data_IF_973736331450
#
_entry.id   IF_973736331450
#
_cell.length_a   1.000
_cell.length_b   1.000
_cell.length_c   1.000
_cell.angle_alpha   90.00
_cell.angle_beta   90.00
_cell.angle_gamma   90.00
#
_symmetry.space_group_name_H-M   'P 1'
#
loop_
_entity.id
_entity.type
_entity.pdbx_description
1 polymer ?
#
# COMPACT_ATOMS: atom_id res chain seq x y z
N UNK A 1 48.22 -33.15 -66.81
CA UNK A 1 47.06 -31.81 -67.42
C UNK A 1 45.38 -32.19 -66.82
N UNK A 2 45.53 -31.24 -65.74
CA UNK A 2 44.12 -30.94 -64.83
C UNK A 2 43.56 -32.26 -63.98
N UNK A 3 43.70 -31.75 -62.84
CA UNK A 3 42.84 -31.97 -61.82
C UNK A 3 41.31 -32.17 -61.83
N UNK A 4 40.55 -33.06 -60.79
CA UNK A 4 39.51 -32.65 -59.95
C UNK A 4 38.55 -34.06 -58.95
N UNK A 5 39.01 -33.95 -57.33
CA UNK A 5 38.48 -34.47 -56.81
C UNK A 5 37.33 -34.02 -56.62
N UNK A 6 35.82 -35.13 -56.40
CA UNK A 6 35.04 -34.54 -55.06
C UNK A 6 34.80 -36.46 -54.44
N UNK A 7 34.55 -37.03 -53.57
CA UNK A 7 34.21 -37.00 -52.31
C UNK A 7 32.82 -37.58 -52.24
N UNK A 8 32.55 -38.27 -50.54
CA UNK A 8 31.95 -38.92 -50.16
C UNK A 8 30.32 -38.49 -50.21
N UNK A 9 29.11 -39.64 -50.07
CA UNK A 9 27.94 -39.53 -49.01
C UNK A 9 27.98 -40.86 -48.25
N UNK A 10 27.60 -40.64 -46.74
CA UNK A 10 27.38 -41.81 -46.01
C UNK A 10 26.16 -40.97 -45.33
N UNK A 11 25.04 -42.17 -45.51
CA UNK A 11 23.88 -42.53 -45.01
C UNK A 11 23.66 -42.46 -43.32
N UNK A 12 23.06 -41.82 -41.97
CA UNK A 12 23.06 -41.70 -40.85
C UNK A 12 21.57 -42.01 -40.76
N UNK A 13 21.44 -42.95 -40.35
CA UNK A 13 19.83 -42.81 -39.80
C UNK A 13 19.84 -42.25 -37.92
N UNK A 14 19.15 -41.62 -37.99
CA UNK A 14 19.01 -40.56 -36.74
C UNK A 14 17.35 -40.76 -36.26
N UNK A 15 17.12 -41.40 -35.07
CA UNK A 15 15.93 -41.77 -34.26
C UNK A 15 15.08 -39.87 -34.09
N UNK A 16 13.78 -40.14 -34.65
CA UNK A 16 13.10 -39.58 -34.09
C UNK A 16 12.92 -39.40 -32.39
N UNK A 17 13.44 -38.36 -31.43
CA UNK A 17 12.70 -38.64 -30.04
C UNK A 17 11.35 -37.18 -30.13
N UNK A 18 9.92 -37.85 -30.14
CA UNK A 18 9.03 -37.26 -30.04
C UNK A 18 8.95 -36.55 -28.48
N UNK A 19 9.43 -35.65 -28.57
CA UNK A 19 9.38 -34.37 -27.30
C UNK A 19 7.63 -34.66 -26.95
N UNK A 20 7.23 -35.10 -25.90
CA UNK A 20 6.08 -34.78 -25.36
C UNK A 20 6.19 -33.33 -24.61
N UNK A 21 5.11 -32.31 -25.45
CA UNK A 21 5.27 -31.01 -24.80
C UNK A 21 4.25 -31.38 -23.87
N UNK A 22 4.63 -30.72 -22.43
CA UNK A 22 3.60 -31.25 -21.52
C UNK A 22 2.59 -30.06 -22.02
N UNK A 23 1.29 -30.26 -22.02
CA UNK A 23 -0.16 -29.39 -22.17
C UNK A 23 -0.21 -28.60 -20.70
N UNK A 24 0.38 -27.10 -20.96
CA UNK A 24 -0.52 -25.86 -21.10
C UNK A 24 -0.14 -25.82 -18.95
N UNK A 25 0.61 -25.43 -18.67
CA UNK A 25 1.25 -23.99 -17.36
C UNK A 25 -0.34 -23.18 -17.78
N UNK A 26 -1.54 -23.77 -16.58
CA UNK A 26 -2.25 -22.18 -16.77
C UNK A 26 -1.40 -20.47 -16.36
N UNK A 27 -2.12 -19.83 -17.23
CA UNK A 27 -1.54 -18.30 -16.68
C UNK A 27 -0.71 -18.50 -15.42
N UNK A 28 0.76 -18.57 -15.57
CA UNK A 28 1.63 -17.79 -14.13
C UNK A 28 0.89 -17.35 -13.22
N UNK A 29 0.95 -17.42 -12.20
CA UNK A 29 0.14 -16.13 -11.06
C UNK A 29 1.35 -14.65 -11.43
N UNK A 30 0.67 -13.58 -11.10
CA UNK A 30 1.14 -12.43 -11.83
C UNK A 30 1.72 -12.36 -9.89
N UNK A 31 3.21 -12.87 -9.62
CA UNK A 31 3.96 -12.25 -8.29
C UNK A 31 4.74 -10.29 -8.50
N UNK A 32 4.14 -10.23 -7.37
CA UNK A 32 4.49 -8.46 -7.36
C UNK A 32 6.09 -8.50 -6.44
N UNK A 33 6.99 -8.23 -6.43
CA UNK A 33 8.39 -8.57 -6.32
C UNK A 33 8.21 -6.68 -5.07
N UNK A 34 8.48 -6.91 -3.85
CA UNK A 34 8.21 -6.74 -2.18
C UNK A 34 9.33 -7.01 -2.17
N UNK A 35 9.93 -6.07 -1.30
CA UNK A 35 10.90 -5.98 -0.08
C UNK A 35 10.44 -5.35 1.21
N UNK A 36 9.05 -6.11 1.90
CA UNK A 36 8.80 -5.64 2.93
C UNK A 36 9.70 -5.76 4.37
N UNK A 37 9.13 -5.04 5.01
CA UNK A 37 10.25 -5.09 6.60
C UNK A 37 9.34 -4.93 7.46
N UNK A 38 7.45 -4.42 7.32
CA UNK A 38 7.25 -3.82 8.51
C UNK A 38 5.40 -3.93 7.99
N UNK A 39 4.67 -3.41 8.47
CA UNK A 39 3.23 -3.22 8.71
C UNK A 39 2.48 -2.68 7.23
N UNK A 40 1.06 -3.60 6.98
CA UNK A 40 0.63 -3.45 5.83
C UNK A 40 -0.87 -2.81 6.23
N UNK A 41 -1.57 -1.85 5.24
CA UNK A 41 -2.95 -1.00 5.60
C UNK A 41 -3.14 -1.50 4.11
N UNK A 42 -4.34 -1.90 4.19
CA UNK A 42 -5.85 -2.26 2.80
C UNK A 42 -6.49 -1.28 2.83
N UNK A 43 -6.75 -0.75 1.28
CA UNK A 43 -8.11 -0.39 1.38
C UNK A 43 -9.23 -1.01 0.00
N UNK A 44 -9.65 -0.95 0.01
CA UNK A 44 -10.87 -1.27 -1.06
C UNK A 44 -11.87 -0.50 -1.98
N UNK A 45 -11.84 -0.33 -2.89
CA UNK A 45 -12.76 0.83 -3.80
C UNK A 45 -14.02 -0.06 -3.42
N UNK A 46 -14.87 0.89 -2.81
CA UNK A 46 -16.58 1.38 -2.80
C UNK A 46 -17.09 1.83 -4.13
N UNK A 47 -18.12 1.21 -4.83
CA UNK A 47 -18.73 1.45 -6.04
C UNK A 47 -18.16 1.09 -7.32
N UNK A 48 -17.15 1.10 -7.55
CA UNK A 48 -16.22 0.80 -8.70
C UNK A 48 -15.83 -0.30 -9.18
N UNK A 49 -14.93 -0.35 -10.09
CA UNK A 49 -14.13 -1.58 -10.51
C UNK A 49 -14.08 -2.89 -9.50
N UNK A 50 -14.38 -4.14 -9.79
CA UNK A 50 -14.71 -4.87 -8.35
C UNK A 50 -13.05 -5.17 -8.08
N UNK A 51 -13.29 -4.94 -7.03
CA UNK A 51 -11.43 -5.68 -6.36
C UNK A 51 -10.71 -4.62 -6.92
N UNK A 52 -10.49 -3.53 -7.26
CA UNK A 52 -9.42 -2.73 -7.05
C UNK A 52 -9.49 -2.43 -5.46
N UNK A 53 -7.72 -2.40 -5.29
CA UNK A 53 -7.71 -2.56 -3.86
C UNK A 53 -6.08 -2.06 -3.97
N UNK A 54 -5.80 -1.10 -2.95
CA UNK A 54 -4.55 -0.57 -2.61
C UNK A 54 -4.00 -0.79 -1.00
N UNK A 55 -2.79 -1.64 -1.52
CA UNK A 55 -2.00 -2.13 -0.13
C UNK A 55 -1.35 -0.85 -0.13
N UNK A 56 -0.45 -0.80 0.91
CA UNK A 56 0.25 0.24 1.71
C UNK A 56 1.31 -0.47 2.59
N UNK A 57 2.69 -0.61 2.44
CA UNK A 57 3.73 -1.03 3.55
C UNK A 57 5.07 -0.37 3.25
N UNK A 58 5.82 -0.62 4.21
CA UNK A 58 6.68 -0.62 4.90
C UNK A 58 7.98 -1.20 4.10
N UNK A 59 8.73 -0.58 2.98
CA UNK A 59 10.20 -1.03 2.48
C UNK A 59 11.19 -0.98 3.17
N UNK A 60 11.69 -1.97 2.40
CA UNK A 60 13.11 -1.76 2.94
C UNK A 60 13.95 -0.21 3.19
N UNK A 61 13.77 0.69 2.77
CA UNK A 61 14.30 1.83 2.03
C UNK A 61 13.51 2.65 3.73
N UNK A 62 12.78 2.81 4.42
CA UNK A 62 11.50 2.98 5.05
C UNK A 62 10.19 3.69 4.79
N UNK A 63 10.59 3.66 3.06
CA UNK A 63 9.33 4.33 2.50
C UNK A 63 8.51 3.63 2.09
N UNK A 64 7.02 4.43 2.50
CA UNK A 64 5.17 3.70 2.62
C UNK A 64 5.38 3.41 0.73
N UNK A 65 5.34 2.53 0.52
CA UNK A 65 5.00 2.11 -1.13
C UNK A 65 3.81 1.34 -0.96
N UNK A 66 3.27 2.22 -2.22
CA UNK A 66 1.55 1.78 -2.47
C UNK A 66 1.83 0.95 -3.83
N UNK A 67 1.18 -0.50 -3.46
CA UNK A 67 0.93 -1.58 -4.66
C UNK A 67 -0.39 -1.68 -5.08
N UNK A 68 -0.83 -1.22 -6.47
CA UNK A 68 -2.31 -0.81 -6.53
C UNK A 68 -2.53 -2.60 -7.62
N UNK A 69 -3.70 -3.09 -6.98
CA UNK A 69 -4.03 -4.40 -7.28
C UNK A 69 -5.68 -4.13 -7.96
N UNK A 70 -6.06 -4.50 -9.39
CA UNK A 70 -6.83 -4.52 -9.75
C UNK A 70 -7.57 -5.50 -10.19
N UNK A 71 -8.68 -5.74 -10.84
CA UNK A 71 -9.58 -7.17 -10.95
C UNK A 71 -10.38 -7.84 -10.33
N UNK A 72 -11.11 -8.45 -10.66
CA UNK A 72 -12.24 -9.52 -9.43
C UNK A 72 -10.99 -10.20 -8.49
N UNK A 73 -11.83 -10.34 -7.09
CA UNK A 73 -10.67 -11.04 -6.25
C UNK A 73 -10.50 -12.39 -6.44
N UNK A 74 -11.19 -12.96 -7.05
CA UNK A 74 -10.46 -14.34 -7.90
C UNK A 74 -9.25 -14.30 -8.83
N UNK A 75 -9.22 -13.28 -9.54
CA UNK A 75 -7.91 -13.21 -10.86
C UNK A 75 -7.30 -11.85 -10.25
N UNK A 76 -7.17 -11.30 -9.03
CA UNK A 76 -6.19 -9.98 -9.09
C UNK A 76 -5.30 -9.89 -9.94
N UNK A 77 -5.21 -8.78 -10.59
CA UNK A 77 -3.93 -8.41 -11.39
C UNK A 77 -2.78 -6.94 -10.61
N UNK A 78 -1.96 -7.19 -10.74
CA UNK A 78 -0.79 -6.18 -10.72
C UNK A 78 -1.36 -4.66 -11.61
N UNK A 79 -1.21 -4.07 -10.93
CA UNK A 79 -1.74 -2.57 -11.72
C UNK A 79 -0.17 -2.27 -11.95
N UNK A 80 0.19 -1.39 -10.60
CA UNK A 80 1.33 -0.39 -10.39
C UNK A 80 1.64 -0.24 -9.01
N UNK A 81 2.87 0.06 -9.07
CA UNK A 81 3.60 0.41 -7.73
C UNK A 81 4.45 1.49 -7.90
N UNK A 82 4.15 2.21 -6.31
CA UNK A 82 4.85 3.37 -6.11
C UNK A 82 4.97 4.22 -5.32
N UNK A 83 5.71 4.58 -4.48
CA UNK A 83 6.38 5.73 -3.21
C UNK A 83 5.01 6.66 -2.85
N UNK A 84 4.61 6.42 -1.28
CA UNK A 84 3.46 7.36 -1.30
C UNK A 84 4.15 8.24 0.10
N UNK A 85 4.99 7.72 1.02
CA UNK A 85 5.34 8.35 1.99
C UNK A 85 6.70 8.33 1.84
N UNK A 86 7.47 9.39 1.77
CA UNK A 86 9.35 9.63 1.96
C UNK A 86 9.73 8.80 2.64
N UNK A 87 11.06 8.49 3.00
CA UNK A 87 11.43 7.71 3.95
C UNK A 87 12.17 7.80 4.96
N UNK A 88 12.27 9.61 4.87
CA UNK A 88 13.02 9.93 6.21
C UNK A 88 11.61 10.91 6.72
N UNK A 89 10.18 10.78 6.49
CA UNK A 89 9.26 10.99 7.13
C UNK A 89 8.93 9.92 8.03
N UNK A 90 9.55 8.63 7.82
CA UNK A 90 8.51 6.88 8.19
C UNK A 90 9.62 6.99 9.08
N UNK A 91 8.96 6.14 10.89
CA UNK A 91 9.75 5.22 11.48
C UNK A 91 10.11 3.29 10.78
N UNK A 92 11.39 3.29 11.31
CA UNK A 92 11.99 2.11 10.48
C UNK A 92 10.59 0.88 11.73
N UNK A 93 10.30 0.13 10.82
CA UNK A 93 8.80 -0.81 11.58
C UNK A 93 7.81 -0.23 11.92
N UNK A 94 7.23 0.96 11.12
CA UNK A 94 6.47 1.59 11.96
C UNK A 94 4.80 1.12 11.22
N UNK A 95 4.04 1.07 12.34
CA UNK A 95 2.33 0.94 12.12
C UNK A 95 1.87 1.62 10.89
N UNK A 96 1.30 1.02 10.25
CA UNK A 96 0.38 1.24 8.97
C UNK A 96 -1.05 1.31 9.23
N UNK A 97 -1.81 2.35 9.19
CA UNK A 97 -3.59 2.15 9.11
C UNK A 97 -3.68 2.97 8.12
N UNK A 98 -4.54 2.98 7.15
CA UNK A 98 -5.34 3.37 6.11
C UNK A 98 -7.35 3.70 6.06
N UNK A 99 -7.37 4.32 5.20
CA UNK A 99 -8.82 4.71 5.06
C UNK A 99 -8.65 5.28 3.90
N UNK A 100 -10.39 5.59 3.39
CA UNK A 100 -10.65 5.75 2.08
C UNK A 100 -12.11 6.63 2.53
N UNK A 101 -11.82 7.86 1.86
CA UNK A 101 -13.52 8.76 2.12
C UNK A 101 -13.96 9.00 0.38
N UNK A 102 -15.15 8.70 0.63
CA UNK A 102 -15.72 9.08 -1.06
C UNK A 102 -15.85 7.35 -1.63
N UNK A 103 -15.91 7.68 -2.71
CA UNK A 103 -16.66 6.44 -3.85
C UNK A 103 -14.77 5.91 -4.71
N UNK A 104 -14.18 4.92 -4.87
CA UNK A 104 -13.34 5.11 -5.85
C UNK A 104 -11.85 5.29 -5.23
N UNK A 105 -11.68 5.75 -4.08
CA UNK A 105 -10.25 6.17 -3.71
C UNK A 105 -10.12 7.92 -4.29
N UNK A 106 -11.29 8.81 -4.16
CA UNK A 106 -11.41 9.84 -3.96
C UNK A 106 -10.81 10.51 -3.06
N UNK A 107 -10.62 9.83 -1.65
CA UNK A 107 -9.67 9.87 -0.64
C UNK A 107 -8.96 9.34 -0.29
N UNK A 108 -7.97 9.34 0.16
CA UNK A 108 -7.18 8.14 0.80
C UNK A 108 -6.14 8.87 2.43
N UNK A 109 -6.25 8.78 3.20
CA UNK A 109 -5.79 8.93 4.08
C UNK A 109 -4.23 7.51 4.73
N UNK A 110 -3.48 7.98 4.69
CA UNK A 110 -2.33 6.36 5.43
C UNK A 110 -1.82 7.37 6.66
N UNK A 111 -2.41 6.65 7.56
CA UNK A 111 -1.69 6.77 9.27
C UNK A 111 -0.45 6.25 9.61
N UNK A 112 0.56 6.95 10.24
CA UNK A 112 1.45 5.79 10.31
C UNK A 112 2.34 6.96 11.54
N UNK A 113 3.72 5.95 12.33
CA UNK A 113 4.52 6.78 13.30
C UNK A 113 5.94 7.40 12.51
N UNK A 114 5.87 8.28 13.12
CA UNK A 114 7.25 9.30 12.43
C UNK A 114 8.47 9.05 13.27
N UNK A 115 9.78 9.37 12.63
CA UNK A 115 10.60 8.93 13.80
C UNK A 115 10.75 9.58 15.04
N UNK A 116 10.10 10.68 15.31
CA UNK A 116 9.90 11.62 16.45
C UNK A 116 9.04 10.67 17.38
N UNK A 117 8.44 9.55 16.76
CA UNK A 117 7.49 8.88 17.53
C UNK A 117 5.76 9.84 17.61
N UNK A 118 5.93 10.46 16.86
CA UNK A 118 4.53 11.07 16.24
C UNK A 118 3.75 10.54 15.65
N UNK A 119 2.20 10.89 15.75
CA UNK A 119 1.44 10.00 14.82
C UNK A 119 0.85 11.16 13.71
N UNK A 120 1.28 10.50 12.40
CA UNK A 120 1.47 11.32 11.20
C UNK A 120 0.59 10.73 10.14
N UNK A 121 0.36 11.93 9.37
CA UNK A 121 -0.37 11.46 7.97
C UNK A 121 0.10 11.91 6.52
N UNK A 122 -0.43 11.05 5.40
CA UNK A 122 -0.26 11.47 4.24
C UNK A 122 -1.68 11.62 3.37
N UNK A 123 -2.35 12.18 2.96
CA UNK A 123 -3.56 12.42 2.49
C UNK A 123 -3.31 12.70 0.98
N UNK A 124 -4.26 11.72 -0.01
CA UNK A 124 -4.39 11.96 -1.23
C UNK A 124 -6.28 12.42 -1.45
N UNK A 125 -6.45 13.12 -2.54
CA UNK A 125 -7.73 13.96 -2.72
C UNK A 125 -7.33 14.03 -4.02
N UNK A 126 -8.73 14.00 -4.82
CA UNK A 126 -8.46 14.17 -5.86
C UNK A 126 -8.32 15.20 -6.81
N UNK A 127 -8.50 16.51 -5.72
CA UNK A 127 -8.72 17.60 -6.62
C UNK A 127 -7.04 18.58 -5.82
N UNK A 128 -6.46 18.11 -5.09
CA UNK A 128 -5.01 18.49 -4.93
C UNK A 128 -3.68 17.30 -4.67
N UNK A 129 -4.48 16.23 -4.62
CA UNK A 129 -2.93 15.09 -4.92
C UNK A 129 -2.84 14.76 -4.10
N UNK A 130 -1.37 14.17 -3.70
CA UNK A 130 -0.89 13.63 -2.19
C UNK A 130 0.05 14.60 -1.47
N UNK A 131 -0.62 14.99 -0.30
CA UNK A 131 0.19 16.20 0.34
C UNK A 131 0.72 15.25 1.77
N UNK A 132 1.33 15.97 2.22
CA UNK A 132 1.92 15.66 4.09
C UNK A 132 3.22 16.15 4.65
N UNK A 133 3.85 15.43 5.84
CA UNK A 133 4.83 16.25 5.99
C UNK A 133 4.35 17.14 6.62
N UNK A 134 5.18 18.07 7.38
CA UNK A 134 5.39 19.28 8.09
C UNK A 134 4.30 20.28 7.79
N UNK A 135 4.35 20.59 5.85
CA UNK A 135 3.55 21.39 5.72
C UNK A 135 2.03 21.21 5.31
N UNK A 136 1.87 20.22 5.55
CA UNK A 136 0.26 19.92 5.41
C UNK A 136 -0.58 20.04 6.81
N UNK A 137 -1.20 21.42 6.73
CA UNK A 137 -2.23 22.22 7.79
C UNK A 137 -3.10 21.50 8.09
N UNK A 138 -3.77 20.31 7.35
CA UNK A 138 -4.75 19.93 7.49
C UNK A 138 -4.87 18.10 7.76
N UNK A 139 -3.35 17.61 8.00
CA UNK A 139 -2.78 16.69 8.12
C UNK A 139 -2.85 16.50 9.77
N UNK A 140 -3.11 15.25 10.37
CA UNK A 140 -3.17 14.80 11.80
C UNK A 140 -1.73 15.18 12.71
N UNK A 141 -0.77 15.47 11.69
CA UNK A 141 0.87 15.63 12.33
C UNK A 141 0.67 16.84 12.97
N UNK A 142 0.40 17.71 12.21
CA UNK A 142 0.27 19.14 12.90
C UNK A 142 0.11 18.98 14.59
N UNK A 143 -1.14 18.45 15.18
CA UNK A 143 -1.51 18.29 16.58
C UNK A 143 -0.15 17.37 17.45
N UNK A 144 0.93 16.90 16.60
CA UNK A 144 1.95 16.64 17.40
C UNK A 144 1.77 15.33 18.65
N UNK A 145 0.31 14.28 18.18
CA UNK A 145 -0.12 13.64 19.02
C UNK A 145 1.09 12.27 19.26
N UNK A 146 1.71 12.62 20.70
CA UNK A 146 2.88 11.43 21.27
C UNK A 146 2.23 10.05 20.96
N UNK A 147 2.93 9.04 20.43
CA UNK A 147 2.74 7.62 20.31
C UNK A 147 3.35 6.89 21.34
N UNK A 148 3.61 5.84 21.87
CA UNK A 148 3.66 5.14 23.21
C UNK A 148 5.02 4.94 22.08
N UNK A 149 6.04 4.76 22.60
CA UNK A 149 7.35 4.04 21.79
C UNK A 149 7.35 2.36 21.91
N UNK A 150 7.51 1.66 21.02
CA UNK A 150 7.14 0.16 20.80
C UNK A 150 5.43 -0.42 20.68
N UNK A 151 4.34 1.00 20.78
CA UNK A 151 2.90 0.74 19.84
C UNK A 151 2.99 -0.54 19.15
N UNK A 152 1.88 -1.30 19.21
CA UNK A 152 1.47 -1.99 18.54
C UNK A 152 0.15 -1.90 18.02
N UNK A 153 -0.78 -0.52 18.16
CA UNK A 153 -2.06 -0.77 18.08
C UNK A 153 -2.06 0.69 17.40
N UNK A 154 -2.79 0.91 15.40
CA UNK A 154 -2.87 1.78 14.99
C UNK A 154 -3.93 1.05 13.93
N UNK A 155 -4.99 2.20 14.37
CA UNK A 155 -6.39 1.86 13.42
C UNK A 155 -7.29 2.89 12.71
N UNK A 156 -7.32 3.29 11.64
CA UNK A 156 -8.52 4.43 11.05
C UNK A 156 -9.46 3.95 10.60
N UNK A 157 -10.38 4.91 10.83
CA UNK A 157 -11.90 4.19 10.60
C UNK A 157 -12.33 5.95 9.56
N UNK A 158 -13.09 5.79 9.04
CA UNK A 158 -13.82 7.25 8.16
C UNK A 158 -15.20 6.48 8.22
N UNK A 159 -15.82 7.37 7.63
CA UNK A 159 -17.58 7.67 7.24
C UNK A 159 -16.99 8.06 6.02
N UNK A 160 -17.88 6.74 4.65
CA UNK A 160 -17.75 7.34 3.61
C UNK A 160 -19.00 7.83 2.52
N UNK A 161 -20.21 8.04 3.80
CA UNK A 161 -21.26 8.08 3.12
C UNK A 161 -21.63 9.84 2.40
N UNK A 162 -21.64 9.17 1.23
CA UNK A 162 -21.87 10.03 0.15
C UNK A 162 -22.69 11.24 0.28
N UNK A 163 -22.30 12.70 0.66
CA UNK A 163 -22.57 14.03 0.96
C UNK A 163 -22.78 14.34 2.38
N UNK A 164 -21.88 13.77 2.95
CA UNK A 164 -21.54 13.74 4.00
C UNK A 164 -19.95 14.41 4.45
N UNK A 165 -19.97 15.16 5.86
CA UNK A 165 -18.40 15.36 5.67
C UNK A 165 -17.67 14.03 6.47
N UNK A 166 -16.77 14.19 5.51
CA UNK A 166 -15.35 13.61 5.73
C UNK A 166 -15.53 13.71 7.48
N UNK A 167 -15.71 12.39 8.04
CA UNK A 167 -15.58 11.86 9.88
C UNK A 167 -15.08 10.51 9.70
N UNK A 168 -13.01 11.03 10.51
CA UNK A 168 -12.24 10.28 10.51
C UNK A 168 -11.63 10.13 12.10
N UNK A 169 -11.19 8.35 12.24
CA UNK A 169 -11.00 8.53 13.75
C UNK A 169 -9.92 7.49 13.57
N UNK A 170 -8.84 7.86 14.35
CA UNK A 170 -7.33 7.29 14.50
C UNK A 170 -7.34 6.49 15.90
N UNK A 171 -7.01 5.74 16.18
CA UNK A 171 -6.72 4.83 17.63
C UNK A 171 -5.36 4.40 17.31
N UNK A 172 -4.77 4.45 18.68
CA UNK A 172 -3.55 4.73 19.04
C UNK A 172 -3.31 4.53 20.71
N UNK A 173 -1.73 3.98 20.83
CA UNK A 173 -1.38 4.43 22.14
C UNK A 173 -0.85 5.46 22.91
N UNK A 174 -1.35 6.41 23.10
CA UNK A 174 -1.08 7.83 23.47
C UNK A 174 0.73 7.50 24.60
N UNK A 175 1.41 8.73 24.15
CA UNK A 175 2.55 8.17 25.25
C UNK A 175 2.16 9.49 26.45
N UNK A 176 1.03 9.59 26.40
CA UNK A 176 0.42 10.37 27.77
C UNK A 176 -0.35 9.33 28.66
N UNK A 177 -0.73 8.16 28.02
CA UNK A 177 -1.46 7.32 28.58
C UNK A 177 -1.05 6.07 28.08
N UNK A 178 0.38 5.06 28.77
CA UNK A 178 0.29 4.09 28.47
C UNK A 178 -0.62 3.26 28.45
N UNK A 179 -0.33 2.31 27.82
CA UNK A 179 -1.52 0.85 28.14
C UNK A 179 -2.82 1.01 27.98
N UNK A 180 -3.10 2.06 27.24
CA UNK A 180 -5.03 2.79 27.20
C UNK A 180 -4.55 2.98 25.75
N UNK A 181 -6.07 2.99 24.87
CA UNK A 181 -6.07 3.17 23.77
C UNK A 181 -6.80 4.58 24.03
N UNK A 182 -6.03 5.67 23.14
CA UNK A 182 -6.14 6.89 22.68
C UNK A 182 -6.80 7.06 20.96
N UNK A 183 -7.89 7.78 21.11
CA UNK A 183 -8.51 7.76 19.44
C UNK A 183 -8.49 9.21 19.16
N UNK A 184 -8.00 9.50 17.96
CA UNK A 184 -8.46 10.83 17.34
C UNK A 184 -9.06 11.14 16.49
N UNK A 185 -10.14 12.13 16.68
CA UNK A 185 -11.09 12.07 15.75
C UNK A 185 -11.21 13.48 14.72
N UNK A 186 -11.42 13.61 13.60
CA UNK A 186 -11.32 14.52 12.44
C UNK A 186 -12.96 15.40 11.99
N UNK A 187 -13.34 16.02 12.21
CA UNK A 187 -14.22 16.65 11.34
C UNK A 187 -14.17 18.02 10.86
N UNK A 188 -14.88 18.74 9.19
CA UNK A 188 -14.51 19.54 9.13
C UNK A 188 -14.46 20.86 9.86
N UNK A 189 -15.57 20.36 10.78
CA UNK A 189 -15.33 22.63 11.36
C UNK A 189 -14.56 22.21 12.83
N UNK A 190 -13.89 21.81 13.29
CA UNK A 190 -13.28 21.76 14.19
C UNK A 190 -11.63 20.96 14.42
N UNK A 191 -11.67 20.17 12.84
CA UNK A 191 -10.28 19.57 12.31
C UNK A 191 -10.22 18.45 13.36
N UNK A 192 -8.30 18.09 13.56
CA UNK A 192 -8.19 16.85 14.76
C UNK A 192 -8.04 17.17 16.06
N UNK A 193 -9.13 16.05 17.39
CA UNK A 193 -8.82 16.17 18.46
C UNK A 193 -8.99 15.10 19.19
N UNK A 194 -8.12 15.48 19.90
CA UNK A 194 -8.14 13.64 20.99
C UNK A 194 -9.58 13.78 21.43
N UNK A 195 -10.52 12.70 21.32
CA UNK A 195 -11.81 11.92 21.21
C UNK A 195 -11.58 11.68 22.99
N UNK A 196 -12.82 12.08 23.54
CA UNK A 196 -12.72 11.23 25.15
C UNK A 196 -13.49 9.76 24.35
N UNK A 197 -12.97 8.85 25.01
CA UNK A 197 -13.71 7.23 25.04
C UNK A 197 -14.31 7.00 26.63
N UNK A 198 -15.61 7.06 26.25
CA UNK A 198 -16.43 6.55 27.49
C UNK A 198 -17.20 5.41 27.56
#
# INVERSE_FOLDING_TARGET
MFIFKVMQIAMLFGGVSGAVIPRGVGPSPDLIPVNFVGNIGAVQAIGGTPGDTRLYFQNADNSIQAVRVTGPFTTGRFFAQSPRVPADEVQANTLIAVVTIGDDFQEVHIFFVSPANILSEYIFDTATGWRGGASCTDCITVNAYAVQPGNRVLYAMGNSASGSPAILRVGFVSAGAPTTLSEADYDPVNGWRLAQLN
#
